data_IF_508042387794
#
_entry.id   IF_508042387794
#
_cell.length_a   1.000
_cell.length_b   1.000
_cell.length_c   1.000
_cell.angle_alpha   90.00
_cell.angle_beta   90.00
_cell.angle_gamma   90.00
#
_symmetry.space_group_name_H-M   'P 1'
#
loop_
_entity.id
_entity.type
_entity.pdbx_description
1 polymer ?
#
# COMPACT_ATOMS: atom_id res chain seq x y z
N UNK A 1 12.75 10.97 -8.20
CA UNK A 1 11.60 11.02 -8.78
C UNK A 1 10.61 10.47 -7.91
N UNK A 2 9.49 10.56 -8.05
CA UNK A 2 8.49 10.64 -7.01
C UNK A 2 6.92 9.45 -7.56
N UNK A 3 6.66 8.61 -7.09
CA UNK A 3 5.83 7.28 -7.40
C UNK A 3 4.52 7.60 -6.46
N UNK A 4 3.30 7.18 -7.25
CA UNK A 4 2.02 7.13 -6.19
C UNK A 4 1.65 5.50 -6.24
N UNK A 5 1.37 4.92 -5.01
CA UNK A 5 0.77 3.43 -4.77
C UNK A 5 -0.48 3.73 -4.56
N UNK A 6 -1.52 3.83 -5.59
CA UNK A 6 -3.31 4.08 -5.22
C UNK A 6 -3.83 2.49 -4.47
N UNK A 7 -4.15 2.73 -3.11
CA UNK A 7 -4.50 1.65 -2.54
C UNK A 7 -5.46 2.13 -2.17
N UNK A 8 -6.74 2.52 -2.35
CA UNK A 8 -8.67 2.82 -1.92
C UNK A 8 -9.16 1.78 -1.88
N UNK A 9 -8.96 0.58 -1.55
CA UNK A 9 -9.56 -0.65 -1.47
C UNK A 9 -9.84 -1.06 0.14
N UNK A 10 -11.19 -1.35 0.49
CA UNK A 10 -11.39 -1.60 1.92
C UNK A 10 -10.56 -3.39 2.46
N UNK A 11 -10.09 -3.55 1.18
CA UNK A 11 -9.23 -4.94 1.63
C UNK A 11 -10.14 -6.16 2.78
N UNK A 12 -11.24 -6.44 1.46
CA UNK A 12 -12.50 -7.21 1.77
C UNK A 12 -11.80 -9.05 1.71
N UNK A 13 -11.14 -8.66 1.03
CA UNK A 13 -10.57 -10.51 1.06
C UNK A 13 -9.35 -10.66 1.59
N UNK A 14 -8.71 -9.55 2.42
CA UNK A 14 -7.79 -9.75 3.34
C UNK A 14 -8.03 -10.21 4.71
N UNK A 15 -9.51 -9.99 4.90
CA UNK A 15 -9.92 -10.23 6.20
C UNK A 15 -9.97 -11.58 6.92
N UNK A 16 -9.24 -11.28 8.24
CA UNK A 16 -9.39 -10.73 9.20
C UNK A 16 -8.48 -8.82 9.22
N UNK A 17 -7.36 -9.35 8.65
CA UNK A 17 -6.61 -8.32 8.61
C UNK A 17 -6.26 -6.96 8.36
N UNK A 18 -7.54 -6.72 7.26
CA UNK A 18 -8.00 -5.40 7.05
C UNK A 18 -9.00 -4.66 8.25
N UNK A 19 -9.66 -5.41 8.82
CA UNK A 19 -10.84 -4.72 9.81
C UNK A 19 -9.41 -3.90 10.95
N UNK A 20 -8.35 -4.57 11.37
CA UNK A 20 -7.57 -3.93 12.75
C UNK A 20 -6.31 -2.77 11.52
N UNK A 21 -5.67 -3.29 10.68
CA UNK A 21 -4.86 -2.88 10.05
C UNK A 21 -5.43 -2.43 7.74
N UNK A 22 -5.00 -1.27 7.97
CA UNK A 22 -5.06 -0.29 6.67
C UNK A 22 -4.75 -1.64 5.91
N UNK A 23 -5.13 -2.25 4.53
CA UNK A 23 -4.57 -3.11 3.39
C UNK A 23 -3.04 -2.63 3.17
N UNK A 24 -3.03 -1.05 2.70
CA UNK A 24 -1.65 -1.08 2.66
C UNK A 24 -0.56 -0.96 3.13
N UNK A 25 -0.99 -1.32 5.32
CA UNK A 25 -0.07 -1.57 6.03
C UNK A 25 -0.51 -3.00 6.54
N UNK A 26 -0.34 -3.96 5.58
CA UNK A 26 -0.57 -5.65 6.01
C UNK A 26 0.89 -5.64 5.20
N UNK A 27 1.42 -6.40 6.16
CA UNK A 27 2.84 -6.72 5.78
C UNK A 27 3.50 -6.73 4.91
N UNK A 28 2.99 -7.91 3.52
CA UNK A 28 3.00 -8.17 2.47
C UNK A 28 2.29 -7.63 1.47
N UNK A 29 1.66 -6.74 1.47
CA UNK A 29 0.76 -5.78 0.48
C UNK A 29 1.39 -5.04 -0.35
N UNK A 30 2.05 -4.39 0.01
CA UNK A 30 3.28 -3.04 -0.54
C UNK A 30 4.83 -3.21 -0.19
N UNK A 31 5.47 -4.66 0.07
CA UNK A 31 6.61 -4.69 -0.22
C UNK A 31 6.89 -4.91 -1.55
N UNK A 32 6.35 -5.76 -2.15
CA UNK A 32 6.61 -5.86 -3.19
C UNK A 32 7.06 -4.51 -4.11
N UNK A 33 5.87 -3.72 -4.09
CA UNK A 33 5.92 -2.11 -4.35
C UNK A 33 7.18 -1.53 -4.70
N UNK A 34 7.45 -1.57 -3.28
CA UNK A 34 8.44 -0.89 -2.77
C UNK A 34 9.98 -0.73 -3.50
N UNK A 35 10.05 -2.48 -3.75
CA UNK A 35 11.01 -3.04 -4.12
C UNK A 35 11.13 -2.96 -5.65
N UNK A 36 9.86 -2.55 -6.78
CA UNK A 36 9.96 -2.09 -7.94
C UNK A 36 10.33 -0.98 -7.82
N UNK A 37 10.37 0.17 -7.23
CA UNK A 37 10.23 1.47 -7.11
C UNK A 37 11.83 1.62 -7.13
N UNK A 38 12.04 0.69 -6.06
CA UNK A 38 13.82 0.84 -5.61
C UNK A 38 14.67 0.76 -6.59
N UNK A 39 14.49 -0.34 -7.53
CA UNK A 39 14.78 -0.72 -8.38
C UNK A 39 15.11 0.36 -9.77
N UNK A 40 14.50 1.79 -9.84
CA UNK A 40 13.95 2.61 -10.51
C UNK A 40 14.16 4.59 -9.87
N UNK A 41 14.92 4.23 -8.96
CA UNK A 41 15.22 5.28 -8.09
C UNK A 41 14.53 6.33 -7.46
N UNK A 42 13.10 5.63 -7.38
CA UNK A 42 12.49 6.34 -6.87
C UNK A 42 12.46 7.08 -5.38
N UNK A 43 12.57 8.34 -4.79
CA UNK A 43 13.11 8.92 -3.55
C UNK A 43 11.88 9.14 -2.53
N UNK A 44 10.44 9.06 -3.43
CA UNK A 44 9.36 9.78 -2.65
C UNK A 44 8.28 8.76 -3.36
N UNK A 45 7.85 7.99 -2.41
CA UNK A 45 6.73 7.43 -2.65
C UNK A 45 5.41 7.84 -1.33
N UNK A 46 3.73 8.02 -2.68
CA UNK A 46 2.87 8.55 -1.75
C UNK A 46 1.99 7.41 -1.78
N UNK A 47 1.33 6.95 -0.47
CA UNK A 47 0.20 5.87 -0.56
C UNK A 47 -1.00 6.90 -0.88
N UNK A 48 -1.63 6.74 -1.24
CA UNK A 48 -3.36 6.98 -1.62
C UNK A 48 -3.96 6.16 -1.19
N UNK A 49 -4.34 5.91 0.56
CA UNK A 49 -5.19 5.56 1.48
C UNK A 49 -6.74 5.03 0.81
N UNK A 50 -7.45 4.24 1.16
CA UNK A 50 -8.81 4.90 1.97
C UNK A 50 -9.01 3.67 3.40
N UNK A 51 -9.07 3.99 4.31
CA UNK A 51 -9.16 3.25 5.46
C UNK A 51 -10.41 4.02 6.56
N UNK A 52 -11.11 3.09 6.52
CA UNK A 52 -12.83 3.01 7.28
C UNK A 52 -13.32 4.37 6.52
N UNK A 53 -14.62 4.52 6.29
CA UNK A 53 -15.24 5.61 6.42
C UNK A 53 -15.24 6.62 8.03
#
# INVERSE_FOLDING_TARGET
MKALILVGGFGTRLRPLTLIVPQPLVEFAYKHQIKALEAIVVTNVFLAINYQP
#
